data_IF_141017984337
#
_entry.id   IF_141017984337
#
_cell.length_a   1.000
_cell.length_b   1.000
_cell.length_c   1.000
_cell.angle_alpha   90.00
_cell.angle_beta   90.00
_cell.angle_gamma   90.00
#
_symmetry.space_group_name_H-M   'P 1'
#
loop_
_entity.id
_entity.type
_entity.pdbx_description
1 polymer ?
#
# COMPACT_ATOMS: atom_id res chain seq x y z
N UNK A 1 15.90 -26.51 -6.70
CA UNK A 1 14.37 -25.31 -7.31
C UNK A 1 14.98 -24.96 -8.48
N UNK A 2 14.53 -25.28 -9.41
CA UNK A 2 14.85 -24.83 -11.13
C UNK A 2 13.78 -23.06 -11.57
N UNK A 3 12.49 -23.39 -11.61
CA UNK A 3 11.73 -22.46 -12.23
C UNK A 3 11.45 -21.66 -10.90
N UNK A 4 10.49 -20.46 -10.84
CA UNK A 4 10.09 -19.94 -9.77
C UNK A 4 8.88 -18.68 -10.69
N UNK A 5 7.81 -18.85 -10.57
CA UNK A 5 6.30 -18.46 -11.04
C UNK A 5 5.82 -17.49 -10.28
N UNK A 6 5.99 -16.18 -10.69
CA UNK A 6 5.44 -14.94 -10.11
C UNK A 6 4.01 -14.44 -10.59
N UNK A 7 3.03 -14.20 -9.70
CA UNK A 7 1.47 -13.94 -10.02
C UNK A 7 1.57 -12.71 -9.83
N UNK A 8 1.90 -11.44 -10.70
CA UNK A 8 1.63 -9.90 -10.55
C UNK A 8 2.63 -9.27 -10.50
N UNK A 9 2.66 -8.64 -11.60
CA UNK A 9 4.12 -7.61 -11.59
C UNK A 9 3.93 -6.25 -10.98
N UNK A 10 3.19 -6.23 -9.76
CA UNK A 10 3.14 -5.11 -8.71
C UNK A 10 4.67 -4.80 -8.28
N UNK A 11 4.82 -3.92 -7.21
CA UNK A 11 6.34 -3.55 -6.49
C UNK A 11 6.44 -4.86 -5.68
N UNK A 12 5.92 -5.66 -5.06
CA UNK A 12 5.71 -7.32 -4.37
C UNK A 12 6.60 -8.03 -5.18
N UNK A 13 5.74 -8.19 -6.41
CA UNK A 13 5.94 -9.46 -7.12
C UNK A 13 7.27 -9.22 -7.84
N UNK A 14 7.75 -7.90 -8.17
CA UNK A 14 8.79 -7.60 -8.74
C UNK A 14 10.46 -7.82 -7.55
N UNK A 15 10.18 -6.91 -6.51
CA UNK A 15 10.57 -7.31 -5.18
C UNK A 15 11.34 -8.50 -4.90
N UNK A 16 10.18 -9.66 -5.36
CA UNK A 16 10.38 -11.02 -4.69
C UNK A 16 11.14 -11.95 -6.05
N UNK A 17 10.85 -11.11 -6.81
CA UNK A 17 11.22 -12.07 -8.05
C UNK A 17 13.01 -11.30 -8.41
N UNK A 18 13.25 -10.42 -7.77
CA UNK A 18 14.81 -9.41 -7.78
C UNK A 18 15.47 -10.08 -6.53
N UNK A 19 14.57 -10.24 -5.49
CA UNK A 19 15.61 -10.72 -4.49
C UNK A 19 15.86 -12.68 -4.32
N UNK A 20 15.08 -13.22 -5.20
CA UNK A 20 15.32 -14.06 -5.44
C UNK A 20 16.31 -14.63 -6.91
N UNK A 21 16.62 -13.48 -7.38
CA UNK A 21 17.63 -13.54 -8.20
C UNK A 21 18.95 -13.32 -7.88
N UNK A 22 18.85 -12.78 -7.02
CA UNK A 22 20.03 -12.62 -5.89
C UNK A 22 20.69 -13.51 -4.88
N UNK A 23 19.82 -14.72 -4.76
CA UNK A 23 19.46 -15.57 -3.98
C UNK A 23 19.67 -16.81 -4.25
N UNK A 24 19.76 -17.07 -5.85
CA UNK A 24 19.88 -18.00 -6.38
C UNK A 24 20.13 -17.81 -8.18
N UNK A 25 21.37 -18.41 -8.29
CA UNK A 25 21.94 -17.47 -9.56
C UNK A 25 21.15 -18.78 -11.10
N UNK A 26 21.12 -20.10 -10.11
CA UNK A 26 20.62 -21.22 -11.40
C UNK A 26 19.24 -21.21 -11.55
N UNK A 27 18.25 -20.33 -11.37
CA UNK A 27 16.81 -19.94 -11.23
C UNK A 27 16.39 -19.36 -12.11
N UNK A 28 15.76 -20.02 -12.92
CA UNK A 28 14.80 -19.13 -13.82
C UNK A 28 13.31 -18.63 -13.58
N UNK A 29 13.29 -17.22 -14.01
CA UNK A 29 12.00 -16.31 -13.21
C UNK A 29 11.09 -15.77 -14.18
N UNK A 30 9.69 -16.25 -13.78
CA UNK A 30 9.24 -16.17 -15.12
C UNK A 30 8.00 -14.96 -13.97
N UNK A 31 7.79 -13.55 -14.46
CA UNK A 31 6.49 -12.84 -13.74
C UNK A 31 5.75 -12.46 -14.61
N UNK A 32 4.39 -13.06 -14.20
CA UNK A 32 3.25 -13.11 -15.24
C UNK A 32 2.30 -12.14 -14.50
N UNK A 33 2.02 -11.01 -15.46
CA UNK A 33 1.26 -9.52 -15.33
C UNK A 33 -0.14 -9.57 -16.35
N UNK A 34 -1.38 -9.33 -15.99
CA UNK A 34 -2.09 -9.46 -16.69
C UNK A 34 -2.43 -8.02 -17.74
N UNK A 35 -1.94 -6.80 -16.85
CA UNK A 35 -1.88 -5.88 -17.84
C UNK A 35 -0.43 -5.49 -18.65
N UNK A 36 -0.71 -4.56 -19.74
CA UNK A 36 0.27 -4.33 -20.55
C UNK A 36 1.95 -4.13 -20.26
N UNK A 37 1.86 -3.46 -18.73
CA UNK A 37 2.86 -3.13 -18.64
C UNK A 37 2.91 -3.28 -16.84
N UNK A 38 4.20 -3.65 -16.14
CA UNK A 38 4.17 -3.81 -14.52
C UNK A 38 3.29 -2.88 -13.68
N UNK A 39 3.50 -2.93 -12.74
CA UNK A 39 2.95 -1.79 -11.88
C UNK A 39 1.39 -1.07 -11.91
N UNK A 40 1.22 -1.12 -12.64
CA UNK A 40 -0.13 0.21 -13.36
C UNK A 40 -1.15 -0.12 -11.99
N UNK A 41 -1.29 -0.62 -11.21
CA UNK A 41 -2.36 -0.95 -10.12
C UNK A 41 -1.73 -0.15 -8.97
N UNK A 42 -1.88 -0.79 -7.69
CA UNK A 42 -1.38 -0.19 -6.36
C UNK A 42 0.08 0.14 -6.10
N UNK A 43 1.07 -0.43 -6.71
CA UNK A 43 2.16 -0.07 -6.90
C UNK A 43 2.81 1.74 -7.64
N UNK A 44 1.80 2.17 -8.49
CA UNK A 44 1.73 3.72 -8.88
C UNK A 44 0.35 4.19 -8.43
N UNK A 45 -0.51 3.38 -7.77
CA UNK A 45 -1.46 4.56 -7.19
C UNK A 45 -1.86 4.53 -5.74
N UNK A 46 -0.46 5.10 -5.42
CA UNK A 46 -0.51 5.47 -3.75
C UNK A 46 0.39 6.97 -3.61
N UNK A 47 0.21 7.60 -2.21
CA UNK A 47 1.03 8.36 -2.74
C UNK A 47 2.61 8.90 -1.86
N UNK A 48 3.33 7.84 -2.60
CA UNK A 48 4.60 7.72 -2.57
C UNK A 48 5.54 7.72 -1.65
N UNK A 49 4.93 7.56 0.03
CA UNK A 49 5.62 7.85 0.92
C UNK A 49 6.77 6.67 1.27
N UNK A 50 7.85 6.90 2.08
CA UNK A 50 8.56 6.04 2.91
C UNK A 50 8.09 5.66 4.34
N UNK A 51 7.62 4.93 4.57
CA UNK A 51 7.15 4.35 6.23
C UNK A 51 7.92 3.90 7.01
N UNK A 52 8.53 4.42 8.20
CA UNK A 52 9.22 3.79 8.90
C UNK A 52 8.89 2.80 9.78
N UNK A 53 7.05 2.44 9.89
CA UNK A 53 7.19 1.66 11.36
C UNK A 53 6.45 2.46 12.20
N UNK A 54 5.89 3.53 12.17
CA UNK A 54 5.82 3.96 13.60
C UNK A 54 4.24 3.54 13.95
N UNK A 55 3.31 3.64 12.79
CA UNK A 55 1.67 3.66 13.25
C UNK A 55 1.47 1.67 13.62
N UNK A 56 2.79 1.01 13.47
CA UNK A 56 2.38 -0.33 13.61
C UNK A 56 2.43 -0.93 14.81
N UNK A 57 1.72 -2.19 15.28
CA UNK A 57 2.17 -3.09 16.71
C UNK A 57 3.12 -3.68 16.79
N UNK A 58 3.94 -3.17 17.68
CA UNK A 58 4.79 -3.88 18.59
C UNK A 58 5.39 -5.27 17.87
N UNK A 59 6.30 -6.31 17.62
CA UNK A 59 6.05 -7.34 17.17
C UNK A 59 5.50 -7.82 16.28
N UNK A 60 4.79 -7.27 15.42
CA UNK A 60 3.96 -7.74 14.37
C UNK A 60 4.97 -7.67 12.98
N UNK A 61 4.14 -8.51 12.25
CA UNK A 61 5.04 -9.18 10.54
C UNK A 61 5.58 -7.21 9.98
N UNK A 62 4.39 -6.90 10.11
CA UNK A 62 4.36 -5.48 9.55
C UNK A 62 5.13 -4.53 10.25
N UNK A 63 5.21 -4.41 11.47
CA UNK A 63 6.16 -3.52 12.30
C UNK A 63 7.70 -4.05 11.79
N UNK A 64 7.93 -5.12 11.89
CA UNK A 64 9.42 -5.22 11.45
C UNK A 64 9.83 -5.36 10.20
N UNK A 65 8.72 -5.97 9.00
CA UNK A 65 9.30 -5.57 7.65
C UNK A 65 9.11 -3.97 7.07
N UNK A 66 8.19 -3.26 8.05
CA UNK A 66 8.65 -1.67 7.45
C UNK A 66 9.39 -0.80 7.99
N UNK A 67 10.24 -1.23 9.57
CA UNK A 67 10.87 -0.75 10.13
C UNK A 67 12.34 -1.27 9.36
N UNK A 68 12.28 -2.52 8.79
CA UNK A 68 13.86 -2.83 7.86
C UNK A 68 13.43 -2.65 6.30
N UNK A 69 12.34 -2.52 5.15
CA UNK A 69 11.65 -2.01 4.56
C UNK A 69 12.08 -0.41 3.79
N UNK A 70 11.99 0.07 5.03
CA UNK A 70 12.67 1.60 5.00
C UNK A 70 14.05 1.68 4.36
N UNK A 71 14.87 0.63 5.05
CA UNK A 71 16.33 0.95 5.09
C UNK A 71 16.73 0.15 3.40
N UNK A 72 16.02 -1.16 3.40
CA UNK A 72 16.21 -1.63 1.95
C UNK A 72 16.07 -0.98 1.01
N UNK A 73 14.76 -0.25 1.09
CA UNK A 73 14.12 0.95 0.27
C UNK A 73 15.17 1.48 -0.41
N UNK A 74 15.17 2.59 1.03
CA UNK A 74 16.30 4.08 0.47
C UNK A 74 17.50 3.46 0.22
N UNK A 75 18.14 2.22 0.50
CA UNK A 75 19.25 1.70 0.05
C UNK A 75 19.82 1.63 -1.40
N UNK A 76 18.17 1.19 -1.75
CA UNK A 76 18.25 0.53 -3.14
C UNK A 76 17.50 1.90 -4.00
N UNK A 77 17.25 2.78 -3.49
CA UNK A 77 17.36 3.96 -4.02
C UNK A 77 18.45 4.59 -4.56
N UNK A 78 19.15 5.05 -3.17
CA UNK A 78 21.07 5.38 -3.45
C UNK A 78 21.47 4.66 -4.37
N UNK A 79 21.47 3.76 -4.38
CA UNK A 79 22.56 2.63 -5.43
C UNK A 79 22.06 2.70 -6.66
N UNK A 80 20.64 2.77 -7.12
CA UNK A 80 20.32 3.09 -8.32
C UNK A 80 19.66 4.46 -9.02
N UNK A 81 20.26 5.41 -8.11
CA UNK A 81 20.06 6.99 -8.29
C UNK A 81 18.54 7.15 -8.55
N UNK A 82 17.46 6.35 -8.19
CA UNK A 82 16.15 6.57 -7.72
C UNK A 82 16.02 7.98 -7.28
N UNK A 83 15.21 8.50 -7.23
CA UNK A 83 14.43 10.06 -7.26
C UNK A 83 13.75 9.52 -5.25
N UNK A 84 14.36 10.10 -4.16
CA UNK A 84 14.04 10.21 -2.87
C UNK A 84 14.52 11.16 -2.33
N UNK A 85 13.42 11.21 -1.41
CA UNK A 85 14.17 12.21 -0.01
C UNK A 85 13.42 11.45 1.06
N UNK A 86 14.44 11.65 2.18
CA UNK A 86 13.58 11.64 3.66
C UNK A 86 13.49 12.69 4.14
N UNK A 87 12.77 13.36 4.00
CA UNK A 87 12.42 14.91 4.25
C UNK A 87 11.60 14.85 5.64
N UNK A 88 11.37 13.37 6.84
CA UNK A 88 10.38 13.92 7.74
C UNK A 88 8.84 13.64 7.94
N UNK A 89 8.19 13.67 8.71
CA UNK A 89 6.75 13.71 8.86
C UNK A 89 6.60 14.63 10.44
N UNK A 90 5.53 15.34 10.29
CA UNK A 90 4.47 15.92 11.48
C UNK A 90 3.62 14.84 11.50
N UNK A 91 3.16 14.25 12.99
CA UNK A 91 1.87 13.89 13.23
C UNK A 91 1.41 14.94 14.48
N UNK A 92 0.36 15.35 13.78
CA UNK A 92 -0.02 16.66 14.57
C UNK A 92 -1.39 16.02 15.91
N UNK A 93 -1.44 16.40 17.24
CA UNK A 93 -2.49 16.03 17.76
C UNK A 93 -3.59 17.47 18.06
N UNK A 94 -4.80 17.89 17.66
CA UNK A 94 -5.67 19.09 17.69
C UNK A 94 -6.68 18.74 18.67
N UNK A 95 -6.81 17.83 19.67
CA UNK A 95 -7.54 18.10 21.23
C UNK A 95 -6.85 17.41 22.20
N UNK A 96 -7.21 17.17 22.94
CA UNK A 96 -6.77 16.40 24.38
C UNK A 96 -6.29 15.21 24.10
N UNK A 97 -7.60 14.19 23.23
CA UNK A 97 -7.80 12.81 23.22
C UNK A 97 -6.95 12.39 22.23
N UNK A 98 -6.76 13.12 21.23
CA UNK A 98 -5.02 13.14 20.66
C UNK A 98 -3.74 13.11 21.21
N UNK A 99 -3.81 14.32 21.87
CA UNK A 99 -2.57 14.33 22.84
C UNK A 99 -2.18 13.17 23.54
N UNK A 100 -3.37 12.61 24.36
CA UNK A 100 -3.00 11.53 24.72
C UNK A 100 -2.17 10.37 23.78
N UNK A 101 -3.08 9.96 23.08
CA UNK A 101 -3.11 9.13 21.67
C UNK A 101 -1.21 9.08 21.33
N UNK A 102 -0.92 10.47 21.28
CA UNK A 102 0.47 10.83 20.13
C UNK A 102 1.49 10.12 21.33
N UNK A 103 1.23 10.25 22.47
CA UNK A 103 2.20 9.71 23.74
C UNK A 103 2.06 8.05 23.24
N UNK A 104 1.22 7.61 23.13
CA UNK A 104 1.31 5.70 22.78
C UNK A 104 1.39 5.28 21.75
N UNK A 105 1.91 6.43 20.63
CA UNK A 105 2.12 6.44 19.09
C UNK A 105 3.65 6.55 19.21
N UNK A 106 4.54 7.87 19.78
CA UNK A 106 5.80 7.85 20.82
C UNK A 106 6.50 6.83 21.51
N UNK A 107 5.96 5.94 22.10
CA UNK A 107 6.42 4.81 23.00
C UNK A 107 6.22 3.66 22.32
N UNK A 108 5.00 3.47 20.95
CA UNK A 108 5.38 2.43 20.00
C UNK A 108 6.00 2.55 18.82
N UNK A 109 6.35 4.05 18.52
CA UNK A 109 7.73 4.14 17.50
C UNK A 109 9.13 3.79 18.44
N UNK A 110 8.99 4.11 19.61
CA UNK A 110 10.34 3.54 20.04
C UNK A 110 10.39 1.86 20.49
N UNK A 111 9.43 1.55 20.45
CA UNK A 111 9.24 -0.30 20.93
C UNK A 111 9.51 -0.93 19.50
N UNK A 112 9.24 -0.32 18.57
CA UNK A 112 9.45 -0.89 17.11
C UNK A 112 11.05 -0.46 16.88
N UNK A 113 12.09 0.48 17.32
CA UNK A 113 12.95 0.60 17.14
C UNK A 113 13.68 1.87 16.33
N UNK A 114 12.55 2.60 16.47
CA UNK A 114 12.76 3.80 15.82
C UNK A 114 13.51 5.20 17.00
N UNK A 115 14.65 5.40 16.37
CA UNK A 115 15.01 6.66 16.59
C UNK A 115 15.24 8.16 15.93
N UNK A 116 15.12 9.08 16.98
CA UNK A 116 15.23 10.74 16.67
C UNK A 116 13.72 11.00 16.50
N UNK A 117 13.18 10.38 17.06
CA UNK A 117 11.43 10.55 17.75
C UNK A 117 11.50 12.09 18.76
N UNK A 118 11.18 13.34 17.87
CA UNK A 118 10.60 14.15 18.89
C UNK A 118 9.46 14.52 19.28
N UNK A 119 9.19 14.69 20.23
CA UNK A 119 7.66 14.93 21.01
C UNK A 119 8.01 16.67 20.66
N UNK A 120 7.46 17.34 20.53
CA UNK A 120 6.78 18.51 20.46
C UNK A 120 5.81 19.44 21.15
N UNK A 121 6.31 20.23 22.35
CA UNK A 121 4.84 20.36 22.93
C UNK A 121 4.67 21.81 22.84
N UNK A 122 5.90 22.85 22.09
CA UNK A 122 6.17 24.38 22.05
C UNK A 122 5.44 24.41 20.45
N UNK A 123 4.80 25.20 20.62
CA UNK A 123 3.90 25.73 19.32
C UNK A 123 5.22 26.10 18.25
N UNK A 124 6.40 27.07 18.67
CA UNK A 124 7.20 27.89 17.97
C UNK A 124 8.43 26.41 17.41
N UNK A 125 8.21 25.58 18.00
CA UNK A 125 8.91 24.45 17.41
C UNK A 125 8.02 23.60 16.40
N UNK A 126 7.25 23.43 16.72
CA UNK A 126 5.92 23.08 15.40
C UNK A 126 5.96 23.84 14.27
N UNK A 127 6.06 24.89 14.21
CA UNK A 127 5.71 25.98 13.24
C UNK A 127 7.18 26.53 12.31
N UNK A 128 8.77 26.22 13.32
CA UNK A 128 9.36 25.96 12.73
C UNK A 128 9.74 24.40 11.42
N UNK A 129 8.60 23.70 12.00
CA UNK A 129 8.92 22.78 10.62
C UNK A 129 7.55 22.81 9.41
N UNK A 130 6.66 23.45 10.41
CA UNK A 130 5.24 23.33 9.34
C UNK A 130 4.35 24.74 9.77
N UNK A 131 4.59 25.70 9.25
CA UNK A 131 4.63 27.35 9.61
C UNK A 131 3.23 27.54 9.48
N UNK A 132 2.36 26.69 8.62
CA UNK A 132 0.72 27.32 8.14
C UNK A 132 -0.13 26.05 8.79
N UNK A 133 0.56 25.06 10.14
CA UNK A 133 -0.22 24.36 10.78
C UNK A 133 -1.36 24.94 11.52
N UNK A 134 -2.87 24.18 11.72
CA UNK A 134 -3.35 24.59 12.75
C UNK A 134 -2.73 25.48 13.89
N UNK A 135 -3.39 26.71 14.63
CA UNK A 135 -2.84 27.11 16.09
C UNK A 135 -3.06 26.68 16.96
N UNK A 136 -4.36 25.46 16.93
CA UNK A 136 -4.97 24.87 17.96
C UNK A 136 -4.51 23.24 18.30
N UNK A 137 -3.22 23.69 17.60
CA UNK A 137 -2.47 22.26 17.67
C UNK A 137 -2.01 22.15 19.04
N UNK A 138 -2.26 20.81 19.96
CA UNK A 138 -1.61 20.68 21.26
C UNK A 138 -0.23 20.74 21.39
N UNK A 139 0.30 19.32 20.52
CA UNK A 139 1.21 18.31 20.29
C UNK A 139 1.59 17.95 18.91
N UNK A 140 2.68 17.46 18.63
CA UNK A 140 2.55 16.93 17.81
C UNK A 140 4.33 16.41 17.98
N UNK A 141 4.45 15.18 17.00
CA UNK A 141 5.53 14.60 17.34
C UNK A 141 6.13 14.29 15.60
N UNK A 142 7.51 14.84 15.83
CA UNK A 142 8.07 14.54 15.01
C UNK A 142 8.92 13.05 14.46
N UNK A 143 8.74 12.90 13.29
CA UNK A 143 9.70 11.54 12.32
C UNK A 143 10.64 11.73 11.29
N UNK A 144 11.76 11.60 11.84
CA UNK A 144 12.75 12.24 11.09
C UNK A 144 13.41 11.05 9.79
N UNK A 145 12.87 9.75 9.96
CA UNK A 145 12.88 8.96 8.70
C UNK A 145 12.08 7.99 8.16
N UNK A 146 10.84 9.23 7.89
CA UNK A 146 9.98 9.28 6.69
C UNK A 146 10.51 9.59 5.81
N UNK A 147 9.94 9.78 4.56
CA UNK A 147 10.26 9.75 3.21
C UNK A 147 9.52 10.18 2.21
N UNK A 148 10.03 10.50 1.17
CA UNK A 148 8.91 10.68 -0.26
C UNK A 148 9.83 9.50 -1.06
N UNK A 149 9.33 9.15 -2.32
CA UNK A 149 10.30 8.02 -2.99
C UNK A 149 9.18 8.19 -4.27
N UNK A 150 9.72 7.76 -5.49
CA UNK A 150 9.16 7.94 -7.17
C UNK A 150 9.50 5.94 -7.36
N UNK A 151 7.99 5.67 -6.95
CA UNK A 151 7.89 4.36 -6.94
C UNK A 151 7.68 4.08 -8.32
N UNK A 152 7.39 4.16 -9.28
CA UNK A 152 7.35 4.40 -10.77
C UNK A 152 9.17 4.10 -11.08
N UNK A 153 10.16 4.22 -10.56
CA UNK A 153 11.16 4.26 -11.54
C UNK A 153 11.75 3.49 -10.00
N UNK A 154 11.24 3.14 -9.08
CA UNK A 154 11.47 1.91 -8.23
C UNK A 154 11.25 0.63 -9.03
N UNK A 155 10.02 0.27 -9.74
CA UNK A 155 9.17 -0.88 -10.70
C UNK A 155 9.88 -0.94 -11.72
N UNK A 156 10.33 0.27 -12.44
CA UNK A 156 11.26 0.52 -13.89
C UNK A 156 12.49 -0.21 -13.68
N UNK A 157 13.20 -0.10 -12.52
CA UNK A 157 14.39 -0.30 -12.27
C UNK A 157 14.35 -2.11 -11.43
N UNK A 158 13.15 -2.17 -10.81
CA UNK A 158 13.45 -3.69 -10.96
C UNK A 158 12.89 -4.39 -12.40
N UNK A 159 12.30 -3.71 -12.91
CA UNK A 159 12.30 -4.39 -14.38
C UNK A 159 13.35 -4.74 -15.02
N UNK A 160 14.07 -3.91 -15.03
CA UNK A 160 15.53 -3.74 -15.83
C UNK A 160 16.72 -4.72 -15.30
N UNK A 161 16.59 -4.86 -13.82
CA UNK A 161 17.59 -5.63 -13.14
C UNK A 161 17.10 -7.15 -13.86
N UNK A 162 15.58 -7.40 -13.58
CA UNK A 162 15.41 -8.91 -13.98
C UNK A 162 15.40 -9.46 -15.54
N UNK A 163 15.18 -8.58 -16.26
CA UNK A 163 15.30 -8.49 -17.93
C UNK A 163 17.17 -8.22 -17.86
N UNK A 164 17.91 -7.55 -17.26
CA UNK A 164 19.25 -7.82 -17.58
C UNK A 164 20.11 -9.20 -17.01
N UNK A 165 19.05 -9.30 -15.98
CA UNK A 165 19.46 -11.05 -15.74
C UNK A 165 19.35 -12.53 -16.25
N UNK A 166 18.01 -12.00 -17.67
CA UNK A 166 18.32 -13.13 -18.26
C UNK A 166 16.36 -13.20 -17.85
N UNK A 167 15.72 -13.06 -17.28
CA UNK A 167 14.53 -13.48 -16.73
C UNK A 167 13.47 -12.65 -17.58
N UNK A 168 12.07 -13.97 -17.64
CA UNK A 168 10.81 -13.11 -18.21
C UNK A 168 10.15 -12.32 -17.33
N UNK A 169 9.37 -11.16 -18.14
CA UNK A 169 8.30 -10.85 -17.40
C UNK A 169 7.26 -10.38 -18.89
N UNK A 170 6.04 -11.66 -18.59
CA UNK A 170 5.10 -11.65 -19.60
C UNK A 170 3.87 -11.00 -18.97
N UNK A 171 3.58 -9.97 -19.98
CA UNK A 171 2.61 -8.87 -19.95
C UNK A 171 1.30 -9.73 -20.69
N UNK A 172 0.24 -9.18 -20.18
CA UNK A 172 -1.43 -9.56 -21.03
C UNK A 172 -1.45 -10.35 -20.77
N UNK A 173 -0.93 -11.46 -19.19
CA UNK A 173 -0.74 -12.63 -19.14
C UNK A 173 -1.43 -13.22 -18.07
N UNK A 174 -3.30 -13.07 -17.55
CA UNK A 174 -3.97 -13.40 -17.11
C UNK A 174 -3.73 -15.18 -16.46
N UNK A 175 -3.60 -15.52 -15.10
CA UNK A 175 -3.40 -16.74 -14.73
C UNK A 175 -4.86 -16.83 -14.25
N UNK A 176 -5.37 -18.18 -14.87
CA UNK A 176 -6.78 -18.48 -15.05
C UNK A 176 -7.28 -20.02 -13.99
N UNK A 177 -6.00 -21.07 -14.08
CA UNK A 177 -5.98 -22.10 -13.38
C UNK A 177 -4.71 -22.55 -13.21
N UNK A 178 -4.78 -23.52 -11.67
CA UNK A 178 -3.17 -24.00 -11.21
C UNK A 178 -3.81 -25.30 -10.57
N UNK A 179 -3.27 -26.41 -11.81
CA UNK A 179 -4.19 -27.37 -10.89
C UNK A 179 -3.01 -29.07 -12.48
N UNK A 180 -3.10 -29.64 -11.01
CA UNK A 180 -2.37 -30.74 -11.63
C UNK A 180 -0.50 -30.63 -12.60
N UNK A 181 -0.11 -29.66 -11.93
CA UNK A 181 0.97 -29.63 -12.04
C UNK A 181 1.16 -28.44 -13.35
N UNK A 182 0.00 -27.65 -13.94
CA UNK A 182 -0.21 -26.87 -15.04
C UNK A 182 -0.85 -25.60 -14.45
N UNK A 183 -0.40 -24.60 -15.10
CA UNK A 183 -0.80 -23.42 -14.83
C UNK A 183 -1.43 -22.36 -16.19
N UNK A 184 -2.11 -22.35 -16.30
CA UNK A 184 -3.15 -21.87 -16.96
C UNK A 184 -3.40 -20.45 -17.51
N UNK A 185 -2.63 -19.98 -18.51
CA UNK A 185 -2.26 -18.59 -18.69
C UNK A 185 -3.39 -17.96 -20.00
N UNK A 186 -4.04 -17.29 -19.45
CA UNK A 186 -5.13 -16.68 -20.56
C UNK A 186 -4.43 -15.41 -21.06
N UNK A 187 -4.20 -14.86 -22.62
CA UNK A 187 -3.30 -14.06 -23.10
C UNK A 187 -4.73 -12.91 -23.25
N UNK A 188 -4.41 -11.76 -22.84
CA UNK A 188 -5.28 -10.65 -22.72
C UNK A 188 -5.52 -10.23 -23.95
N UNK A 189 -4.60 -9.90 -25.17
CA UNK A 189 -4.00 -9.63 -26.09
C UNK A 189 -4.72 -10.20 -27.44
N UNK A 190 -4.60 -10.63 -28.07
CA UNK A 190 -5.51 -10.97 -29.69
C UNK A 190 -5.87 -12.59 -28.91
N UNK A 191 -7.55 -12.83 -29.11
CA UNK A 191 -8.24 -13.77 -28.97
C UNK A 191 -8.34 -14.80 -27.56
N UNK A 192 -7.90 -14.08 -26.83
CA UNK A 192 -8.10 -15.04 -25.47
C UNK A 192 -7.50 -16.58 -25.72
N UNK A 193 -6.62 -16.44 -25.83
CA UNK A 193 -5.69 -17.85 -26.06
C UNK A 193 -4.80 -18.27 -25.37
N UNK A 194 -5.16 -19.64 -24.45
CA UNK A 194 -5.41 -19.79 -23.15
C UNK A 194 -3.78 -20.83 -23.83
N UNK A 195 -2.26 -20.45 -22.46
CA UNK A 195 -1.67 -21.31 -22.97
C UNK A 195 -1.44 -22.19 -21.39
N UNK A 196 -1.05 -23.27 -21.23
CA UNK A 196 -0.67 -24.06 -20.34
C UNK A 196 1.24 -24.51 -20.45
N UNK A 197 1.27 -23.96 -19.23
CA UNK A 197 2.86 -24.21 -18.51
C UNK A 197 3.05 -25.24 -17.85
N UNK A 198 3.64 -26.35 -17.75
CA UNK A 198 3.52 -27.36 -16.83
C UNK A 198 4.35 -27.10 -15.91
N UNK A 199 4.62 -27.61 -14.76
CA UNK A 199 5.41 -27.42 -13.48
C UNK A 199 6.08 -28.52 -12.80
N UNK A 200 6.95 -28.35 -12.11
CA UNK A 200 7.15 -29.83 -11.31
C UNK A 200 7.31 -29.40 -9.71
N UNK A 201 7.47 -30.08 -8.53
CA UNK A 201 7.58 -30.68 -7.34
C UNK A 201 8.64 -29.50 -6.99
N UNK A 202 9.57 -29.35 -7.46
CA UNK A 202 11.09 -28.56 -7.69
C UNK A 202 10.88 -26.84 -8.17
N UNK A 203 9.51 -27.06 -8.83
CA UNK A 203 9.46 -25.54 -9.00
C UNK A 203 8.61 -24.76 -7.64
N UNK A 204 8.91 -23.28 -7.58
CA UNK A 204 7.62 -22.29 -6.89
C UNK A 204 6.99 -21.67 -7.60
N UNK A 205 5.56 -21.25 -7.25
CA UNK A 205 4.96 -20.41 -7.28
C UNK A 205 4.51 -19.34 -6.37
N UNK A 206 4.73 -18.21 -6.90
CA UNK A 206 3.93 -17.10 -5.48
C UNK A 206 3.48 -15.79 -5.98
N UNK A 207 1.99 -16.11 -5.32
CA UNK A 207 0.87 -15.38 -5.52
C UNK A 207 1.55 -13.73 -5.20
N UNK A 208 1.49 -12.77 -5.64
CA UNK A 208 1.53 -11.48 -5.51
C UNK A 208 0.66 -10.57 -6.14
N UNK A 209 -0.44 -11.13 -6.25
CA UNK A 209 -1.70 -10.65 -7.49
C UNK A 209 -2.74 -9.42 -6.56
N UNK A 210 -2.46 -9.21 -5.47
CA UNK A 210 -2.57 -7.26 -5.01
C UNK A 210 -4.09 -7.39 -4.61
N UNK A 211 -4.70 -6.78 -5.62
CA UNK A 211 -6.29 -7.12 -5.67
C UNK A 211 -7.00 -7.99 -6.33
N UNK A 212 -6.61 -8.94 -6.66
CA UNK A 212 -7.03 -10.56 -7.19
C UNK A 212 -6.06 -11.40 -5.92
N UNK A 213 -5.37 -11.16 -4.84
CA UNK A 213 -4.81 -12.22 -4.47
C UNK A 213 -5.93 -13.20 -3.72
N UNK A 214 -6.62 -12.89 -3.18
CA UNK A 214 -7.58 -14.19 -2.91
C UNK A 214 -8.48 -14.74 -3.78
N UNK A 215 -8.51 -14.18 -5.39
CA UNK A 215 -8.72 -15.27 -6.50
C UNK A 215 -8.05 -16.24 -7.03
N UNK A 216 -6.54 -15.53 -7.14
CA UNK A 216 -5.65 -16.65 -7.26
C UNK A 216 -5.51 -17.60 -6.26
N UNK A 217 -5.45 -16.82 -4.85
CA UNK A 217 -5.07 -18.12 -3.69
C UNK A 217 -6.11 -18.95 -3.54
N UNK A 218 -7.17 -19.00 -4.32
CA UNK A 218 -8.62 -19.87 -4.15
C UNK A 218 -8.82 -21.37 -5.86
N UNK A 219 -7.73 -20.81 -6.09
CA UNK A 219 -7.45 -21.86 -7.30
C UNK A 219 -6.23 -23.10 -7.14
N UNK A 220 -5.71 -23.06 -5.80
CA UNK A 220 -4.98 -23.73 -5.07
C UNK A 220 -5.41 -24.31 -3.50
N UNK A 221 -5.82 -23.48 -2.80
CA UNK A 221 -6.31 -23.38 -1.56
C UNK A 221 -7.25 -22.83 -0.79
N UNK A 222 -7.57 -23.15 0.06
CA UNK A 222 -8.89 -22.81 0.69
C UNK A 222 -8.90 -21.79 1.67
N UNK A 223 -8.80 -20.22 0.81
CA UNK A 223 -8.63 -19.22 1.74
C UNK A 223 -10.20 -18.84 2.59
N UNK A 224 -10.27 -17.80 3.31
CA UNK A 224 -11.27 -17.88 4.30
C UNK A 224 -11.60 -16.04 4.10
N UNK A 225 -10.38 -15.44 4.07
CA UNK A 225 -10.12 -14.06 3.95
C UNK A 225 -10.70 -13.77 2.24
N UNK A 226 -11.20 -12.63 2.43
CA UNK A 226 -11.59 -12.05 0.81
C UNK A 226 -11.28 -10.92 1.10
N UNK A 227 -10.69 -10.64 -0.73
CA UNK A 227 -10.08 -8.93 -0.69
C UNK A 227 -11.24 -8.00 -0.74
N UNK A 228 -11.48 -7.14 -0.14
CA UNK A 228 -12.51 -5.55 -0.10
C UNK A 228 -11.88 -4.17 -0.83
N UNK A 229 -11.95 -4.13 -1.94
CA UNK A 229 -11.23 -2.97 -3.03
C UNK A 229 -12.04 -1.82 -1.72
N UNK A 230 -10.91 -0.77 -1.50
CA UNK A 230 -11.68 0.56 -0.51
C UNK A 230 -10.64 1.53 -1.37
N UNK A 231 -11.44 2.33 -2.32
CA UNK A 231 -10.61 3.68 -2.79
C UNK A 231 -10.29 4.84 -1.88
N UNK A 232 -9.49 5.30 -2.11
CA UNK A 232 -9.00 6.65 -1.74
C UNK A 232 -8.97 7.25 -2.53
N UNK A 233 -9.39 8.78 -2.68
CA UNK A 233 -9.67 10.23 -3.32
C UNK A 233 -8.70 10.96 -2.80
N UNK A 234 -7.69 11.44 -3.78
CA UNK A 234 -6.74 12.40 -3.73
C UNK A 234 -7.14 13.60 -4.46
N UNK A 235 -6.97 14.83 -3.66
CA UNK A 235 -6.82 16.16 -4.30
C UNK A 235 -5.42 16.48 -4.43
N UNK A 236 -4.94 17.44 -5.46
CA UNK A 236 -3.82 18.28 -4.95
C UNK A 236 -4.14 19.77 -4.82
N UNK A 237 -2.70 20.30 -3.78
CA UNK A 237 -2.72 21.57 -3.76
C UNK A 237 -2.35 22.63 -5.33
N UNK A 238 -3.34 23.33 -5.74
CA UNK A 238 -2.77 24.48 -6.37
C UNK A 238 -1.87 25.31 -6.34
N UNK A 239 -0.96 25.32 -7.96
CA UNK A 239 0.42 26.25 -7.31
C UNK A 239 0.68 27.22 -6.47
N UNK A 240 -0.54 28.00 -6.12
CA UNK A 240 -0.41 29.17 -5.21
C UNK A 240 -0.23 28.63 -3.88
N UNK A 241 -1.34 27.52 -3.35
CA UNK A 241 -1.15 26.95 -2.28
C UNK A 241 -0.26 26.11 -1.65
N UNK A 242 0.84 25.77 -2.58
CA UNK A 242 1.82 24.62 -2.32
C UNK A 242 2.43 25.29 -0.70
N UNK A 243 2.64 25.75 -0.78
CA UNK A 243 3.45 26.98 0.11
C UNK A 243 2.90 26.47 0.96
N UNK A 244 2.07 26.42 1.61
CA UNK A 244 0.81 26.09 2.61
C UNK A 244 1.74 24.61 3.73
N UNK A 245 2.12 23.67 3.04
CA UNK A 245 2.60 22.55 2.94
C UNK A 245 4.44 22.04 3.20
N UNK A 246 5.18 22.11 3.80
CA UNK A 246 6.31 21.55 3.44
C UNK A 246 6.80 20.15 3.41
N UNK A 247 6.14 19.55 3.89
CA UNK A 247 6.68 18.06 4.48
C UNK A 247 5.39 16.99 4.26
N UNK A 248 5.42 15.94 5.14
CA UNK A 248 4.06 15.58 5.86
C UNK A 248 3.26 15.47 6.71
N UNK A 249 2.22 15.91 6.56
CA UNK A 249 1.07 16.52 7.76
C UNK A 249 0.21 15.61 8.13
N UNK A 250 0.57 14.36 9.26
CA UNK A 250 -0.88 13.38 9.06
C UNK A 250 -1.26 13.84 10.83
N UNK A 251 -2.43 13.66 10.91
CA UNK A 251 -3.37 13.62 11.83
C UNK A 251 -3.02 12.41 13.12
N UNK A 252 -3.48 12.39 13.93
CA UNK A 252 -3.16 11.39 14.78
C UNK A 252 -4.22 9.98 14.47
N UNK A 253 -3.64 8.95 14.45
CA UNK A 253 -4.76 8.01 14.25
C UNK A 253 -6.03 7.76 15.57
N UNK A 254 -7.08 7.55 14.88
CA UNK A 254 -8.31 7.36 15.88
C UNK A 254 -8.67 5.92 15.59
N UNK A 255 -8.63 5.42 16.71
CA UNK A 255 -8.74 3.66 16.75
C UNK A 255 -10.11 2.89 16.16
N UNK A 256 -11.09 4.30 16.39
CA UNK A 256 -12.63 4.01 16.28
C UNK A 256 -12.21 3.92 14.45
N UNK A 257 -11.69 4.43 14.08
CA UNK A 257 -11.62 4.33 12.24
C UNK A 257 -10.07 3.24 11.78
N UNK A 258 -11.02 2.08 10.84
CA UNK A 258 -9.70 1.25 10.78
C UNK A 258 -8.88 2.26 9.45
N UNK A 259 -9.16 3.17 9.52
CA UNK A 259 -8.40 4.27 7.99
C UNK A 259 -7.67 5.38 8.88
N UNK A 260 -7.12 5.63 8.16
CA UNK A 260 -6.08 7.12 8.37
C UNK A 260 -7.04 8.34 7.75
N UNK A 261 -7.13 9.14 8.90
CA UNK A 261 -8.18 10.55 8.09
C UNK A 261 -6.96 11.00 7.22
N UNK A 262 -7.86 11.92 6.40
CA UNK A 262 -6.96 12.84 5.57
C UNK A 262 -5.82 13.56 5.62
N UNK A 263 -5.18 13.52 4.79
CA UNK A 263 -3.00 14.11 5.49
C UNK A 263 -2.79 14.98 4.47
N UNK A 264 -1.46 15.59 4.41
CA UNK A 264 -0.91 15.83 3.57
C UNK A 264 0.57 15.54 3.30
N UNK A 265 0.66 15.33 1.85
CA UNK A 265 1.94 14.68 1.60
C UNK A 265 1.94 15.63 0.47
N UNK A 266 3.79 15.50 0.56
CA UNK A 266 4.57 16.27 -0.86
C UNK A 266 5.00 15.68 -1.30
N UNK A 267 5.17 15.08 -2.90
CA UNK A 267 5.57 14.27 -3.71
C UNK A 267 7.02 14.53 -3.83
N UNK A 268 7.72 13.54 -4.86
CA UNK A 268 8.99 13.89 -5.44
C UNK A 268 8.80 14.89 -6.24
N UNK A 269 8.28 15.39 -6.93
CA UNK A 269 7.69 16.26 -8.07
C UNK A 269 7.70 17.25 -7.75
N UNK A 270 7.27 17.50 -6.05
CA UNK A 270 6.85 18.88 -5.61
C UNK A 270 5.68 19.45 -5.52
N UNK A 271 4.45 18.48 -5.85
CA UNK A 271 3.25 18.36 -5.50
C UNK A 271 2.68 17.85 -4.09
N UNK A 272 1.86 18.75 -3.58
CA UNK A 272 1.34 18.34 -2.69
C UNK A 272 -0.06 17.74 -2.79
N UNK A 273 -0.16 16.35 -2.34
CA UNK A 273 -1.10 15.92 -2.31
C UNK A 273 -2.20 15.68 -0.84
N UNK A 274 -3.42 15.85 -1.03
CA UNK A 274 -4.29 16.16 0.32
C UNK A 274 -4.83 14.63 0.34
N UNK A 275 -5.52 13.97 1.45
CA UNK A 275 -6.08 12.91 0.96
C UNK A 275 -5.33 11.34 1.60
N UNK A 276 -5.33 10.08 1.96
CA UNK A 276 -7.19 9.92 0.98
C UNK A 276 -8.04 9.26 1.85
N UNK A 277 -9.12 9.61 1.34
CA UNK A 277 -10.63 8.89 1.99
C UNK A 277 -10.67 7.62 1.57
N UNK A 278 -11.70 6.52 2.29
CA UNK A 278 -11.57 5.50 2.50
C UNK A 278 -13.28 5.31 2.06
N UNK A 279 -13.45 4.79 0.75
CA UNK A 279 -14.70 4.50 0.20
C UNK A 279 -14.98 3.22 -0.46
N UNK A 280 -16.14 1.85 -0.16
CA UNK A 280 -16.02 0.62 -0.67
C UNK A 280 -16.17 1.23 -3.11
N UNK A 281 -15.08 0.43 -3.37
CA UNK A 281 -15.35 0.80 -4.65
C UNK A 281 -15.98 -0.29 -5.51
N UNK A 282 -16.84 -0.29 -6.48
CA UNK A 282 -17.39 -0.46 -7.21
C UNK A 282 -17.02 -1.41 -8.12
N UNK A 283 -15.68 -1.65 -8.31
CA UNK A 283 -14.80 -2.80 -8.92
C UNK A 283 -13.32 -2.77 -8.11
N UNK A 284 -13.06 -4.18 -8.18
CA UNK A 284 -11.29 -4.01 -7.65
C UNK A 284 -10.16 -2.93 -8.47
N UNK A 285 -11.02 -2.54 -9.98
CA UNK A 285 -9.73 -1.52 -10.07
C UNK A 285 -10.93 -0.58 -10.68
N UNK A 286 -11.88 -0.05 -9.35
CA UNK A 286 -12.47 0.89 -9.41
C UNK A 286 -11.88 2.80 -9.08
N UNK A 287 -10.47 2.94 -10.02
CA UNK A 287 -10.62 4.31 -9.83
C UNK A 287 -11.51 5.67 -10.24
N UNK A 288 -12.51 5.04 -10.58
CA UNK A 288 -13.66 6.16 -10.67
C UNK A 288 -15.11 5.68 -9.84
N UNK A 289 -15.57 6.41 -9.58
CA UNK A 289 -16.98 6.21 -8.90
C UNK A 289 -18.14 5.70 -9.76
N UNK A 290 -17.28 5.69 -11.40
CA UNK A 290 -18.46 5.08 -12.46
C UNK A 290 -18.11 4.45 -12.46
N UNK A 291 -16.82 3.35 -12.00
CA UNK A 291 -16.52 2.28 -12.54
C UNK A 291 -16.78 0.97 -11.80
N UNK A 292 -17.97 0.34 -12.34
CA UNK A 292 -19.22 -0.61 -11.81
C UNK A 292 -18.22 -1.77 -12.40
N UNK A 293 -18.28 -3.05 -11.67
CA UNK A 293 -17.69 -4.20 -12.28
C UNK A 293 -19.18 -5.56 -11.12
N UNK A 294 -20.40 -5.58 -12.12
CA UNK A 294 -21.22 -6.38 -11.75
C UNK A 294 -20.75 -7.75 -10.76
N UNK A 295 -19.90 -7.92 -11.47
CA UNK A 295 -19.11 -9.43 -11.02
C UNK A 295 -18.73 -9.19 -9.26
N UNK A 296 -17.73 -8.00 -9.50
CA UNK A 296 -17.26 -7.63 -8.31
C UNK A 296 -18.50 -7.72 -7.33
N UNK A 297 -18.88 -6.51 -7.47
CA UNK A 297 -19.88 -6.08 -6.80
C UNK A 297 -21.11 -7.26 -6.20
N UNK A 298 -21.68 -8.60 -6.74
CA UNK A 298 -21.91 -9.33 -6.72
C UNK A 298 -21.15 -10.37 -5.18
N UNK A 299 -20.06 -10.19 -5.55
CA UNK A 299 -19.13 -10.84 -5.36
C UNK A 299 -18.63 -10.47 -3.78
N UNK A 300 -18.88 -8.94 -3.57
CA UNK A 300 -18.77 -8.83 -2.05
C UNK A 300 -19.89 -8.98 -1.55
N UNK A 301 -21.15 -8.40 -1.93
CA UNK A 301 -22.73 -8.68 -1.58
C UNK A 301 -22.46 -9.76 -0.54
N UNK A 302 -22.85 -10.72 -1.52
CA UNK A 302 -22.70 -11.92 -0.76
C UNK A 302 -21.83 -12.24 0.07
N UNK A 303 -20.88 -11.37 0.85
CA UNK A 303 -19.90 -11.92 1.65
C UNK A 303 -20.14 -11.15 2.95
N UNK A 304 -21.09 -12.15 3.74
CA UNK A 304 -21.25 -11.80 4.93
C UNK A 304 -20.38 -10.70 5.84
N UNK A 305 -18.65 -10.90 5.64
CA UNK A 305 -17.90 -10.26 6.28
C UNK A 305 -17.95 -8.27 6.26
N UNK A 306 -18.77 -7.99 4.74
CA UNK A 306 -18.54 -7.13 4.49
C UNK A 306 -20.06 -6.02 5.42
N UNK A 307 -20.92 -7.41 5.44
CA UNK A 307 -22.21 -6.41 6.11
C UNK A 307 -21.94 -6.03 7.65
N UNK A 308 -21.58 -7.41 8.42
CA UNK A 308 -20.75 -7.14 9.68
C UNK A 308 -19.81 -5.62 9.83
N UNK A 309 -19.10 -5.09 9.15
CA UNK A 309 -18.28 -4.45 8.84
C UNK A 309 -19.13 -3.09 8.58
N UNK A 310 -19.82 -2.81 7.85
CA UNK A 310 -21.03 -1.88 7.16
C UNK A 310 -21.58 -1.55 8.87
N UNK A 311 -22.65 -2.32 9.26
CA UNK A 311 -22.91 -2.52 10.89
C UNK A 311 -22.14 -1.68 11.57
N UNK A 312 -20.90 -2.50 11.85
CA UNK A 312 -20.36 -1.88 13.29
C UNK A 312 -19.38 -0.59 12.76
N UNK A 313 -19.38 -0.41 11.84
CA UNK A 313 -18.59 1.07 10.80
C UNK A 313 -19.47 2.10 10.43
N UNK A 314 -20.85 1.81 11.07
CA UNK A 314 -22.07 2.63 9.78
C UNK A 314 -21.38 4.08 9.75
N UNK A 315 -21.15 4.63 11.13
CA UNK A 315 -21.14 6.05 10.72
C UNK A 315 -20.19 6.70 10.34
N UNK A 316 -18.95 5.95 10.52
CA UNK A 316 -17.44 6.23 8.99
C UNK A 316 -17.35 5.92 8.18
N UNK A 317 -18.38 4.67 7.58
CA UNK A 317 -19.01 4.65 6.08
C UNK A 317 -19.91 5.80 6.07
N UNK A 318 -20.30 6.36 6.42
CA UNK A 318 -21.33 7.72 6.17
C UNK A 318 -20.36 8.74 5.94
N UNK A 319 -19.36 9.02 6.92
CA UNK A 319 -18.37 10.07 6.90
C UNK A 319 -18.01 10.29 5.46
N UNK A 320 -17.02 9.21 5.45
CA UNK A 320 -16.40 8.86 4.29
C UNK A 320 -16.87 9.19 2.98
N UNK A 321 -18.33 8.64 2.70
CA UNK A 321 -18.96 8.90 1.35
C UNK A 321 -19.79 10.54 1.39
N UNK A 322 -19.53 11.01 2.37
CA UNK A 322 -19.80 12.37 2.31
C UNK A 322 -18.22 13.43 2.10
N UNK A 323 -17.89 12.70 2.28
CA UNK A 323 -16.86 13.51 1.81
C UNK A 323 -16.23 12.94 0.60
N UNK A 324 -16.21 12.04 -0.43
CA UNK A 324 -16.43 11.10 -1.59
C UNK A 324 -17.46 12.00 -2.82
N UNK A 325 -18.69 12.55 -1.92
CA UNK A 325 -19.59 12.97 -2.76
C UNK A 325 -19.00 14.41 -2.87
N UNK A 326 -18.67 15.01 -1.47
CA UNK A 326 -18.51 16.30 -1.52
C UNK A 326 -16.94 17.23 -0.88
N UNK A 327 -16.54 17.77 -1.74
CA UNK A 327 -15.51 18.68 -1.97
C UNK A 327 -15.30 19.29 -0.88
N UNK A 328 -16.09 20.19 -0.63
CA UNK A 328 -16.47 20.99 1.00
C UNK A 328 -16.45 20.22 2.07
N UNK A 329 -16.83 19.04 2.25
CA UNK A 329 -16.28 18.37 3.47
C UNK A 329 -15.00 17.64 3.78
N UNK A 330 -14.62 16.96 2.14
CA UNK A 330 -13.13 16.93 2.13
C UNK A 330 -12.27 18.09 2.64
N UNK A 331 -12.21 19.94 2.07
CA UNK A 331 -11.75 20.77 2.33
C UNK A 331 -11.84 21.02 3.70
N UNK A 332 -12.79 20.87 4.37
CA UNK A 332 -13.64 20.97 5.96
C UNK A 332 -12.40 20.16 6.74
N UNK A 333 -11.93 19.00 6.27
CA UNK A 333 -11.34 17.59 7.10
C UNK A 333 -9.81 18.38 6.75
N UNK A 334 -9.16 18.54 6.08
CA UNK A 334 -7.97 19.15 5.20
C UNK A 334 -7.80 20.61 6.89
N UNK A 335 -8.87 21.85 6.75
CA UNK A 335 -8.42 22.42 7.74
C UNK A 335 -8.81 22.64 9.10
N UNK A 336 -8.83 21.46 9.31
CA UNK A 336 -8.15 20.66 10.61
C UNK A 336 -6.94 20.85 11.10
N UNK A 337 -6.25 20.39 9.63
CA UNK A 337 -4.59 20.73 9.99
C UNK A 337 -4.14 21.43 9.23
N UNK A 338 -4.53 22.27 8.34
CA UNK A 338 -3.89 23.56 7.69
C UNK A 338 -5.15 24.40 7.58
N UNK A 339 -5.17 25.55 8.53
CA UNK A 339 -6.85 25.88 8.35
C UNK A 339 -7.18 27.33 7.05
N UNK A 340 -5.39 27.90 6.59
CA UNK A 340 -5.85 28.88 5.48
C UNK A 340 -5.88 28.03 3.85
N UNK A 341 -5.99 26.29 4.15
CA UNK A 341 -6.44 25.96 2.76
C UNK A 341 -8.53 26.38 2.07
N UNK A 342 -8.39 26.42 1.23
CA UNK A 342 -9.70 26.89 0.99
C UNK A 342 -10.23 25.68 -0.39
N UNK A 343 -11.55 25.27 -0.58
CA UNK A 343 -11.73 24.74 -1.16
C UNK A 343 -11.75 24.96 -3.03
N UNK A 344 -11.45 26.40 -3.20
CA UNK A 344 -10.95 26.67 -4.47
C UNK A 344 -8.99 26.40 -4.88
N UNK A 345 -8.31 26.30 -3.65
CA UNK A 345 -6.63 25.85 -3.55
C UNK A 345 -6.59 24.20 -3.99
N UNK A 346 -7.80 23.58 -3.92
CA UNK A 346 -7.50 22.26 -4.63
C UNK A 346 -7.97 21.76 -5.29
N UNK A 347 -7.66 20.87 -5.88
CA UNK A 347 -8.43 20.15 -7.29
C UNK A 347 -8.07 18.34 -7.47
N UNK A 348 -9.01 18.28 -7.60
CA UNK A 348 -9.08 16.04 -7.82
C UNK A 348 -8.05 16.08 -8.68
N UNK A 349 -7.22 14.95 -8.12
CA UNK A 349 -6.04 14.29 -8.50
C UNK A 349 -5.79 12.91 -8.82
N UNK A 350 -7.29 12.06 -8.33
CA UNK A 350 -6.97 10.91 -8.84
C UNK A 350 -7.48 10.16 -7.49
N UNK A 351 -7.20 8.41 -7.49
CA UNK A 351 -7.60 7.66 -6.64
C UNK A 351 -6.94 6.64 -6.74
N UNK A 352 -6.62 5.77 -5.58
CA UNK A 352 -5.40 4.20 -5.50
C UNK A 352 -6.89 3.51 -5.13
N UNK A 353 -6.68 2.55 -5.45
CA UNK A 353 -7.36 1.31 -4.65
C UNK A 353 -7.20 0.07 -3.23
N UNK A 354 -7.48 0.64 -2.06
CA UNK A 354 -6.03 -0.83 -1.59
C UNK A 354 -7.16 -2.29 -1.50
N UNK A 355 -6.23 -2.65 -2.07
CA UNK A 355 -6.57 -4.28 -1.49
C UNK A 355 -6.46 -4.42 0.12
N UNK A 356 -7.74 -4.69 0.84
CA UNK A 356 -7.69 -5.15 1.89
C UNK A 356 -8.32 -6.21 2.25
N UNK A 357 -7.73 -7.15 2.75
CA UNK A 357 -8.38 -8.18 3.31
C UNK A 357 -8.94 -8.17 4.48
N UNK A 358 -10.34 -8.62 4.03
CA UNK A 358 -11.34 -8.87 5.36
C UNK A 358 -11.90 -10.44 5.74
N UNK A 359 -11.84 -10.45 7.03
CA UNK A 359 -12.38 -12.20 7.66
C UNK A 359 -13.78 -11.72 7.65
N UNK A 360 -14.62 -13.41 7.49
CA UNK A 360 -15.98 -13.63 7.64
C UNK A 360 -16.65 -12.68 8.93
N UNK A 361 -15.58 -12.11 9.73
CA UNK A 361 -16.47 -11.53 10.72
C UNK A 361 -16.74 -10.15 10.44
N UNK A 362 -15.92 -9.74 9.83
CA UNK A 362 -16.12 -8.25 9.46
C UNK A 362 -15.00 -7.48 9.60
N UNK A 363 -13.94 -8.15 10.49
CA UNK A 363 -12.73 -7.16 10.91
C UNK A 363 -11.55 -7.47 9.49
N UNK A 364 -10.55 -6.29 9.70
CA UNK A 364 -9.84 -5.72 8.52
C UNK A 364 -8.25 -6.62 9.11
N UNK A 365 -7.85 -7.95 8.49
CA UNK A 365 -6.76 -7.75 8.40
C UNK A 365 -5.63 -7.12 8.71
N UNK A 366 -5.02 -6.57 9.40
CA UNK A 366 -4.10 -5.54 9.84
C UNK A 366 -2.63 -5.78 9.43
N UNK A 367 -2.27 -6.90 9.83
CA UNK A 367 -0.91 -7.34 9.56
C UNK A 367 -0.52 -7.59 7.80
N UNK A 368 0.51 -8.43 7.81
CA UNK A 368 0.75 -9.05 6.44
C UNK A 368 0.15 -10.48 6.65
N UNK A 369 -0.65 -10.61 5.59
CA UNK A 369 -0.90 -11.82 5.79
C UNK A 369 0.00 -13.18 4.19
N UNK A 370 0.88 -14.17 4.93
CA UNK A 370 1.54 -14.92 3.42
C UNK A 370 1.26 -16.03 4.56
N UNK A 371 0.87 -17.01 3.21
CA UNK A 371 0.51 -18.28 3.85
C UNK A 371 1.01 -19.15 2.22
N UNK A 372 1.46 -20.30 2.65
CA UNK A 372 2.11 -20.98 1.52
C UNK A 372 1.28 -22.75 2.18
N UNK A 373 1.05 -23.23 0.51
CA UNK A 373 0.51 -24.54 0.68
C UNK A 373 1.81 -25.65 -0.38
N UNK A 374 2.39 -26.02 0.64
CA UNK A 374 3.50 -27.14 -0.54
C UNK A 374 4.50 -26.07 -1.15
N UNK A 375 4.88 -25.79 -2.30
CA UNK A 375 5.57 -25.01 -3.07
C UNK A 375 4.75 -23.69 -3.68
N UNK A 376 3.55 -23.42 -3.22
CA UNK A 376 3.37 -22.37 -3.36
C UNK A 376 2.97 -21.34 -2.06
N UNK A 377 2.97 -20.32 -2.68
CA UNK A 377 2.89 -19.27 -1.76
C UNK A 377 2.14 -17.87 -1.99
N UNK A 378 1.46 -17.35 -1.00
CA UNK A 378 0.10 -16.58 -1.52
C UNK A 378 0.40 -15.33 -0.34
N UNK A 379 0.80 -14.23 -1.07
CA UNK A 379 0.75 -13.07 -0.09
C UNK A 379 -1.14 -13.07 -0.45
N UNK A 380 -1.29 -12.92 0.72
CA UNK A 380 -3.35 -12.23 0.22
C UNK A 380 -3.16 -10.81 0.85
N UNK A 381 -2.67 -11.00 1.76
CA UNK A 381 -2.86 -9.12 2.45
C UNK A 381 -1.52 -8.61 2.59
N UNK A 382 -1.01 -7.58 1.48
CA UNK A 382 -0.13 -6.20 1.85
C UNK A 382 -0.49 -5.39 1.88
N UNK A 383 -1.15 -4.42 2.80
CA UNK A 383 -1.93 -3.05 2.79
C UNK A 383 -0.52 -2.54 3.35
N UNK A 384 -1.21 -1.01 3.05
CA UNK A 384 0.37 -0.02 3.26
C UNK A 384 0.74 -0.56 4.62
N UNK A 385 2.13 -0.41 4.92
CA UNK A 385 3.47 0.06 3.53
C UNK A 385 4.27 -0.94 3.28
N UNK A 386 3.45 -1.80 2.17
CA UNK A 386 3.79 -2.97 1.57
C UNK A 386 4.65 -2.17 0.38
N UNK A 387 4.66 -0.52 -0.35
CA UNK A 387 5.92 -0.61 -1.30
C UNK A 387 6.55 -0.01 -0.62
N UNK A 388 6.79 -0.04 0.34
CA UNK A 388 7.90 0.44 1.27
C UNK A 388 8.57 -0.74 1.95
N UNK A 389 8.11 -1.46 2.33
CA UNK A 389 8.47 -3.18 2.91
C UNK A 389 8.73 -4.05 1.86
N UNK A 390 8.39 -3.48 0.69
CA UNK A 390 8.86 -4.95 -0.77
C UNK A 390 9.96 -5.84 -0.71
N UNK A 391 10.72 -5.05 -0.59
CA UNK A 391 12.30 -5.73 -0.41
C UNK A 391 12.29 -6.65 0.70
N UNK A 392 11.44 -6.10 1.91
CA UNK A 392 11.67 -7.37 3.50
C UNK A 392 10.81 -8.17 3.18
N UNK A 393 9.56 -7.40 2.84
CA UNK A 393 8.08 -9.19 2.42
C UNK A 393 9.26 -9.82 1.25
N UNK A 394 9.63 -9.59 0.66
CA UNK A 394 10.64 -10.60 -0.33
C UNK A 394 11.37 -11.48 0.27
N UNK A 395 12.13 -11.20 1.05
CA UNK A 395 13.20 -11.76 2.29
C UNK A 395 12.47 -12.32 2.95
N UNK A 396 11.37 -11.57 3.40
CA UNK A 396 10.78 -13.04 4.37
C UNK A 396 9.71 -13.77 3.83
N UNK A 397 9.43 -14.07 2.08
CA UNK A 397 9.16 -15.08 1.48
C UNK A 397 10.27 -16.01 0.71
N UNK A 398 11.36 -15.72 1.00
CA UNK A 398 12.36 -16.77 0.48
C UNK A 398 12.81 -16.60 2.13
N UNK A 399 13.16 -16.76 3.19
CA UNK A 399 13.16 -17.05 4.13
C UNK A 399 11.87 -18.54 4.63
N UNK A 400 10.72 -18.20 4.10
CA UNK A 400 9.69 -19.07 4.08
C UNK A 400 9.90 -20.29 2.76
N UNK A 401 11.04 -19.89 2.04
CA UNK A 401 11.26 -20.85 1.14
C UNK A 401 12.39 -21.89 1.27
N UNK A 402 13.34 -20.89 1.89
CA UNK A 402 14.38 -21.81 2.63
C UNK A 402 14.45 -22.71 3.73
N UNK A 403 13.56 -22.63 4.24
CA UNK A 403 13.27 -23.09 6.03
C UNK A 403 12.61 -24.58 5.88
N UNK A 404 12.32 -24.72 4.69
CA UNK A 404 11.54 -25.96 4.24
C UNK A 404 13.02 -27.10 3.99
#
# INVERSE_FOLDING_TARGET
>A
MNNAYIIGGGIVGLATAYKLSCKFDNLNITVFEKEPDVGLHQSTHNSGVLHCGLYYKPGSLKARLAVDGIKQMTNFCVEYNIPHEICGKLVVATNDEEASRLNDLYDRGIKNGLSGLTFLSNQEDIYKIEPHVNKNIKNALYVPQEGIVDYQSVISKLKELLLKKGHQIVTNSKIVSIKHQTITVLSTECNSQEIDISFSDNDIIINCAGLYSDRVAKLTSNITSKIIPFRGEYYKLKPHAKKLVNNLIYPVPDPKFPFLGVHFTRLINGEIEAGPNAVLAFSREGYKLSTINMFDVWDYIKFKGLWKFVLKHKWMCLLELRQSISKYYFCKSLQKLIPDININDIEYAGSGVRAQAMSSNGDLISDFEIVNDKNIYHVINAPSPAATASLSIADYIISKICNK
#
